data_IF_896459859934
#
_entry.id   IF_896459859934
#
_cell.length_a   1.000
_cell.length_b   1.000
_cell.length_c   1.000
_cell.angle_alpha   90.00
_cell.angle_beta   90.00
_cell.angle_gamma   90.00
#
_symmetry.space_group_name_H-M   'P 1'
#
loop_
_entity.id
_entity.type
_entity.pdbx_description
1 polymer ?
#
# COMPACT_ATOMS: atom_id res chain seq x y z
N UNK A 1 -14.35 -6.67 18.39
CA UNK A 1 -14.51 -5.93 16.80
C UNK A 1 -15.64 -5.26 16.68
N UNK A 2 -15.31 -3.98 16.71
CA UNK A 2 -16.55 -2.86 16.44
C UNK A 2 -16.33 -1.68 15.29
N UNK A 3 -17.57 -1.42 15.05
CA UNK A 3 -16.61 0.35 14.50
C UNK A 3 -16.90 1.57 15.58
N UNK A 4 -16.94 2.52 14.61
CA UNK A 4 -16.38 3.60 15.54
C UNK A 4 -17.60 4.39 15.87
N UNK A 5 -17.94 4.78 17.24
CA UNK A 5 -18.96 6.01 17.90
C UNK A 5 -19.66 6.37 16.70
N UNK A 6 -19.18 7.08 15.68
CA UNK A 6 -20.46 8.19 15.49
C UNK A 6 -20.39 7.51 14.02
N UNK A 7 -20.28 6.48 13.85
CA UNK A 7 -20.50 5.49 12.14
C UNK A 7 -19.30 6.47 10.88
N UNK A 8 -18.44 7.21 11.38
CA UNK A 8 -17.56 8.08 10.50
C UNK A 8 -16.29 7.34 10.11
N UNK A 9 -15.70 6.24 10.25
CA UNK A 9 -14.36 6.20 10.62
C UNK A 9 -14.92 5.08 8.98
N UNK A 10 -14.83 5.23 7.63
CA UNK A 10 -14.68 5.29 6.38
C UNK A 10 -13.04 4.63 6.17
N UNK A 11 -13.60 3.50 5.71
CA UNK A 11 -11.63 3.07 5.01
C UNK A 11 -12.05 3.02 3.04
N UNK A 12 -11.46 4.45 3.14
CA UNK A 12 -11.37 4.66 1.73
C UNK A 12 -10.27 3.57 0.46
N UNK A 13 -10.67 2.98 -0.18
CA UNK A 13 -10.04 2.05 -1.50
C UNK A 13 -10.18 2.83 -2.91
N UNK A 14 -9.05 2.38 -3.51
CA UNK A 14 -8.78 2.40 -4.75
C UNK A 14 -8.37 1.67 -5.82
N UNK A 15 -8.30 1.10 -6.59
CA UNK A 15 -8.12 -0.02 -7.37
C UNK A 15 -7.46 0.77 -8.61
N UNK A 16 -5.79 0.51 -9.01
CA UNK A 16 -5.11 1.00 -10.31
C UNK A 16 -6.37 0.06 -11.68
N UNK A 17 -6.70 -0.64 -11.38
CA UNK A 17 -7.59 -1.18 -12.70
C UNK A 17 -8.70 0.01 -13.02
N UNK A 18 -8.87 0.56 -12.19
CA UNK A 18 -10.04 1.92 -12.38
C UNK A 18 -9.19 3.14 -12.83
N UNK A 19 -8.08 3.60 -11.92
CA UNK A 19 -7.36 4.22 -12.07
C UNK A 19 -6.74 4.80 -13.70
N UNK A 20 -6.06 3.69 -13.72
CA UNK A 20 -4.91 3.45 -14.93
C UNK A 20 -5.88 3.93 -16.10
N UNK A 21 -7.26 3.63 -16.11
CA UNK A 21 -8.19 4.93 -17.07
C UNK A 21 -8.17 6.18 -17.15
N UNK A 22 -7.71 6.79 -16.08
CA UNK A 22 -7.50 7.96 -15.59
C UNK A 22 -5.90 8.86 -15.79
N UNK A 23 -5.17 7.85 -16.15
CA UNK A 23 -3.80 8.58 -15.96
C UNK A 23 -2.87 8.51 -17.59
N UNK A 24 -2.50 9.61 -17.67
CA UNK A 24 -2.16 10.06 -19.00
C UNK A 24 -0.77 8.97 -19.49
N UNK A 25 -1.29 9.17 -20.98
CA UNK A 25 -0.06 8.00 -21.91
C UNK A 25 1.06 8.54 -21.66
N UNK A 26 1.12 9.80 -21.28
CA UNK A 26 2.86 10.30 -20.90
C UNK A 26 3.54 9.78 -19.79
N UNK A 27 2.31 9.49 -18.76
CA UNK A 27 2.95 9.51 -17.32
C UNK A 27 3.52 8.28 -17.50
N UNK A 28 2.82 7.11 -18.23
CA UNK A 28 3.05 5.32 -17.85
C UNK A 28 3.88 5.32 -18.07
N UNK A 29 4.88 5.27 -18.75
CA UNK A 29 6.32 4.97 -19.40
C UNK A 29 7.09 5.73 -17.98
N UNK A 30 7.19 6.67 -17.52
CA UNK A 30 7.84 6.92 -16.21
C UNK A 30 7.27 6.15 -15.25
N UNK A 31 5.66 5.78 -15.05
CA UNK A 31 5.45 5.21 -13.89
C UNK A 31 6.33 3.56 -13.61
N UNK A 32 6.37 2.95 -14.70
CA UNK A 32 6.66 1.80 -15.10
C UNK A 32 8.40 1.37 -15.08
N UNK A 33 8.98 2.93 -15.03
CA UNK A 33 10.69 2.92 -14.76
C UNK A 33 11.05 3.23 -13.67
N UNK A 34 12.24 2.54 -13.03
CA UNK A 34 12.36 2.78 -11.51
C UNK A 34 12.99 4.37 -11.31
N UNK A 35 12.19 4.94 -10.97
CA UNK A 35 12.48 6.57 -10.95
C UNK A 35 11.65 7.30 -9.45
N UNK A 36 11.23 5.62 -8.73
CA UNK A 36 10.45 6.14 -7.65
C UNK A 36 11.15 5.53 -6.40
N UNK A 37 11.80 7.07 -5.24
CA UNK A 37 12.29 6.54 -4.17
C UNK A 37 11.57 6.11 -2.94
N UNK A 38 11.07 5.13 -2.25
CA UNK A 38 10.11 4.70 -1.30
C UNK A 38 11.35 4.95 -0.28
N UNK A 39 10.78 5.58 0.93
CA UNK A 39 11.39 5.60 2.26
C UNK A 39 10.59 4.90 3.13
N UNK A 40 11.37 3.58 4.18
CA UNK A 40 10.87 3.15 5.23
C UNK A 40 10.16 4.03 5.93
N UNK A 41 8.67 2.88 6.38
CA UNK A 41 8.09 3.52 7.81
C UNK A 41 8.92 3.73 8.42
N UNK A 42 8.54 4.52 9.76
CA UNK A 42 8.88 4.53 11.20
C UNK A 42 9.06 3.68 11.79
N UNK A 43 7.81 2.32 11.63
CA UNK A 43 7.22 1.37 12.33
C UNK A 43 8.28 0.38 12.08
N UNK A 44 9.51 0.28 10.55
CA UNK A 44 10.39 -0.42 10.53
C UNK A 44 11.57 0.39 10.16
N UNK A 45 11.79 1.40 10.79
CA UNK A 45 13.09 2.18 11.00
C UNK A 45 14.14 1.36 11.99
N UNK A 46 14.98 0.33 10.95
CA UNK A 46 15.50 -0.25 11.83
C UNK A 46 17.19 0.40 11.10
N UNK A 47 18.14 0.07 11.71
CA UNK A 47 19.52 0.90 10.84
C UNK A 47 20.11 0.15 9.59
N UNK A 48 19.45 -0.44 9.11
CA UNK A 48 20.24 -1.62 7.80
C UNK A 48 18.92 -1.35 6.97
N UNK A 49 17.77 -1.03 7.34
CA UNK A 49 16.53 -0.71 6.20
C UNK A 49 16.52 0.59 5.24
N UNK A 50 17.04 0.40 3.74
CA UNK A 50 17.21 1.20 3.33
C UNK A 50 16.47 2.41 2.34
N UNK A 51 16.26 3.50 1.98
CA UNK A 51 15.07 3.76 0.98
C UNK A 51 15.67 2.96 -0.36
N UNK A 52 14.64 2.57 -0.78
CA UNK A 52 14.78 1.68 -1.94
C UNK A 52 14.18 2.70 -3.45
N UNK A 53 14.54 2.79 -4.73
CA UNK A 53 14.14 2.95 -5.90
C UNK A 53 13.75 2.08 -6.80
N UNK A 54 12.44 1.93 -7.09
CA UNK A 54 11.70 1.37 -7.67
C UNK A 54 10.79 1.46 -8.45
N UNK A 55 9.95 0.98 -9.73
CA UNK A 55 8.63 1.19 -10.72
C UNK A 55 7.36 1.93 -9.48
N UNK A 56 6.73 2.62 -10.14
CA UNK A 56 5.46 2.71 -8.91
C UNK A 56 4.38 1.73 -9.72
N UNK A 57 4.31 1.18 -11.22
CA UNK A 57 3.64 0.87 -11.80
C UNK A 57 4.44 -0.80 -12.26
N UNK A 58 3.32 -2.19 -12.52
CA UNK A 58 4.58 -2.98 -13.45
C UNK A 58 3.35 -3.78 -13.87
N UNK A 59 3.12 -4.64 -14.75
CA UNK A 59 2.44 -5.76 -15.62
C UNK A 59 2.41 -5.16 -16.59
N UNK A 60 0.74 -5.18 -17.38
CA UNK A 60 0.61 -4.81 -18.55
C UNK A 60 -0.94 -3.99 -17.79
N UNK A 61 -1.58 -3.23 -19.13
CA UNK A 61 -2.34 -2.32 -18.44
C UNK A 61 -4.00 -3.42 -17.93
N UNK A 62 -3.63 -4.42 -19.08
CA UNK A 62 -4.93 -5.41 -18.69
C UNK A 62 -4.67 -6.00 -16.94
N UNK A 63 -3.39 -6.65 -16.60
CA UNK A 63 -2.94 -7.08 -15.36
C UNK A 63 -2.08 -5.98 -14.71
N UNK A 64 -2.50 -5.01 -14.41
CA UNK A 64 -1.84 -4.02 -13.29
C UNK A 64 -1.08 -4.53 -12.20
N UNK A 65 -0.20 -4.09 -11.55
CA UNK A 65 0.09 -4.38 -10.58
C UNK A 65 0.60 -2.88 -10.02
N UNK A 66 0.59 -2.73 -8.62
CA UNK A 66 1.21 -1.35 -8.26
C UNK A 66 1.88 -1.09 -6.91
N UNK A 67 2.90 -0.45 -6.49
CA UNK A 67 3.47 -0.08 -5.42
C UNK A 67 3.69 1.57 -5.09
N UNK A 68 3.11 1.80 -4.45
CA UNK A 68 2.69 3.24 -4.03
C UNK A 68 2.37 3.92 -2.23
N UNK A 69 3.15 4.75 -2.18
CA UNK A 69 3.21 5.60 -0.79
C UNK A 69 2.83 6.79 -1.11
N UNK A 70 1.65 7.01 -0.58
CA UNK A 70 1.52 8.70 -0.49
C UNK A 70 2.20 9.92 -0.36
N UNK A 71 2.88 9.25 0.85
CA UNK A 71 3.66 10.40 1.50
C UNK A 71 4.81 10.40 1.81
N UNK A 72 5.50 8.87 1.50
CA UNK A 72 7.35 7.95 1.69
C UNK A 72 6.97 7.71 0.28
N UNK A 73 7.05 8.15 -0.88
CA UNK A 73 7.81 7.87 -1.99
C UNK A 73 7.69 9.31 -2.56
N UNK A 74 8.26 9.36 -3.41
CA UNK A 74 8.92 10.93 -4.66
C UNK A 74 9.52 10.00 -5.56
N UNK A 75 9.16 10.57 -6.46
CA UNK A 75 9.98 10.94 -7.69
C UNK A 75 11.82 11.49 -8.07
N UNK A 76 12.59 10.95 -8.31
CA UNK A 76 13.74 11.49 -7.91
C UNK A 76 13.83 12.49 -9.29
N UNK A 77 13.23 12.53 -9.85
CA UNK A 77 13.34 14.11 -11.21
C UNK A 77 11.40 14.78 -11.03
N UNK A 78 11.60 15.83 -11.97
CA UNK A 78 10.45 16.65 -11.89
C UNK A 78 9.28 16.06 -12.76
N UNK A 79 9.81 15.07 -14.08
CA UNK A 79 9.13 14.46 -14.95
C UNK A 79 8.74 12.93 -13.86
N UNK A 80 9.38 12.65 -13.00
CA UNK A 80 9.03 11.19 -12.12
C UNK A 80 7.90 11.80 -10.92
N UNK A 81 7.70 13.01 -10.76
CA UNK A 81 7.38 13.51 -9.70
C UNK A 81 5.75 13.58 -9.74
N UNK A 82 5.71 14.58 -11.27
CA UNK A 82 4.63 14.78 -11.68
C UNK A 82 3.94 13.51 -12.38
N UNK A 83 4.85 12.65 -12.85
CA UNK A 83 3.94 11.19 -13.40
C UNK A 83 2.95 10.57 -11.85
N UNK A 84 3.95 11.05 -10.68
CA UNK A 84 3.43 10.58 -9.42
C UNK A 84 1.86 11.00 -8.74
N UNK A 85 2.35 12.64 -9.32
CA UNK A 85 1.10 12.85 -9.01
C UNK A 85 0.22 12.61 -9.83
N UNK A 86 -0.25 12.83 -10.90
CA UNK A 86 -0.87 11.97 -11.94
C UNK A 86 -1.64 11.04 -11.29
N UNK A 87 -0.79 10.22 -11.28
CA UNK A 87 -1.33 8.67 -10.53
C UNK A 87 -2.58 8.99 -8.99
N UNK A 88 -1.49 9.81 -8.52
CA UNK A 88 -2.40 10.31 -6.96
C UNK A 88 -3.74 10.99 -7.29
N UNK A 89 -3.69 11.41 -8.41
CA UNK A 89 -5.08 11.87 -9.24
C UNK A 89 -6.31 11.30 -9.80
N UNK A 90 -5.51 10.39 -9.99
CA UNK A 90 -6.36 9.69 -10.93
C UNK A 90 -6.99 8.30 -9.98
N UNK A 91 -6.03 7.85 -9.12
CA UNK A 91 -6.53 7.31 -7.75
C UNK A 91 -7.80 7.96 -6.90
N UNK A 92 -7.57 9.03 -7.06
CA UNK A 92 -8.57 10.01 -5.48
C UNK A 92 -10.03 10.13 -6.82
N UNK A 93 -9.91 10.17 -7.97
CA UNK A 93 -11.17 9.86 -8.68
C UNK A 93 -12.14 8.79 -8.26
N UNK A 94 -11.69 7.50 -8.54
CA UNK A 94 -11.77 6.04 -8.44
C UNK A 94 -12.57 5.63 -6.43
N UNK A 95 -12.13 6.61 -5.64
CA UNK A 95 -12.14 6.47 -4.29
C UNK A 95 -13.33 5.72 -4.25
N UNK A 96 -13.44 4.59 -2.96
CA UNK A 96 -14.85 4.24 -3.03
C UNK A 96 -14.90 4.02 -1.25
N UNK A 97 -15.72 4.47 -0.11
CA UNK A 97 -15.53 4.95 0.99
C UNK A 97 -16.60 3.44 1.57
N UNK A 98 -16.11 2.93 2.21
CA UNK A 98 -16.86 1.94 2.94
C UNK A 98 -16.76 1.89 5.08
N UNK A 99 -17.71 2.61 5.65
CA UNK A 99 -17.81 2.09 7.12
C UNK A 99 -17.91 0.84 7.62
N UNK A 100 -17.41 0.20 8.24
CA UNK A 100 -17.03 -1.32 8.10
C UNK A 100 -17.85 -1.85 9.74
N UNK A 101 -18.92 -2.79 9.15
CA UNK A 101 -19.58 -2.85 10.35
C UNK A 101 -19.29 -3.99 11.52
N UNK A 102 -19.45 -4.23 12.52
CA UNK A 102 -19.37 -5.58 13.54
C UNK A 102 -19.62 -6.63 12.64
N UNK A 103 -19.08 -7.82 12.21
CA UNK A 103 -19.08 -9.26 11.13
C UNK A 103 -18.76 -8.88 10.21
N UNK A 104 -18.52 -8.08 9.41
CA UNK A 104 -17.98 -7.61 7.95
C UNK A 104 -16.34 -8.13 7.90
N UNK A 105 -16.21 -8.29 6.75
CA UNK A 105 -14.86 -8.87 6.29
C UNK A 105 -14.71 -7.86 4.80
N UNK A 106 -13.08 -7.27 5.00
CA UNK A 106 -13.13 -6.87 3.60
C UNK A 106 -11.93 -7.24 3.22
N UNK A 107 -12.15 -7.97 1.78
CA UNK A 107 -10.95 -8.31 1.53
C UNK A 107 -9.96 -7.38 0.13
N UNK A 108 -8.35 -7.12 0.46
CA UNK A 108 -7.73 -6.80 -0.67
C UNK A 108 -6.83 -7.07 -1.40
N UNK A 109 -6.97 -6.86 -2.63
CA UNK A 109 -5.97 -7.46 -3.51
C UNK A 109 -4.63 -6.20 -3.13
N UNK A 110 -3.81 -6.42 -2.52
CA UNK A 110 -2.87 -5.51 -1.80
C UNK A 110 -1.82 -5.48 -3.66
N UNK A 111 -1.48 -6.00 -4.16
CA UNK A 111 -1.46 -5.75 -6.09
C UNK A 111 -1.76 -4.97 -6.34
N UNK A 112 -2.79 -4.42 -6.14
CA UNK A 112 -4.06 -3.63 -7.00
C UNK A 112 -4.71 -2.33 -6.24
N UNK A 113 -4.46 -2.09 -5.16
CA UNK A 113 -5.35 -1.89 -3.90
C UNK A 113 -4.77 -0.94 -3.44
N UNK A 114 -4.69 0.47 -2.96
CA UNK A 114 -4.31 1.24 -2.18
C UNK A 114 -5.62 1.69 -1.48
N UNK A 115 -5.11 1.60 0.28
CA UNK A 115 -6.26 1.86 0.90
C UNK A 115 -5.90 2.99 2.09
N UNK A 116 -6.79 3.32 2.50
CA UNK A 116 -6.61 4.25 3.80
C UNK A 116 -7.68 4.13 4.97
N UNK A 117 -7.63 5.62 5.86
CA UNK A 117 -8.57 5.87 6.84
C UNK A 117 -8.92 7.06 6.70
N UNK A 118 -9.98 7.61 6.84
CA UNK A 118 -10.59 8.94 7.17
C UNK A 118 -10.57 9.11 8.67
N UNK A 119 -10.23 10.63 8.61
CA UNK A 119 -10.34 11.22 10.30
C UNK A 119 -11.29 10.92 10.50
N UNK A 120 -11.19 10.24 12.34
CA UNK A 120 -12.28 10.25 13.41
C UNK A 120 -11.69 10.61 14.76
N UNK A 121 -12.90 10.49 15.51
CA UNK A 121 -12.19 11.27 16.95
C UNK A 121 -12.71 10.21 17.95
N UNK A 122 -11.37 9.23 18.33
CA UNK A 122 -11.86 8.06 19.27
C UNK A 122 -11.93 8.97 20.65
N UNK A 123 -12.98 7.98 21.60
CA UNK A 123 -13.37 8.32 22.78
C UNK A 123 -12.55 7.73 23.48
N UNK A 124 -11.40 6.89 23.50
CA UNK A 124 -10.69 6.16 24.46
C UNK A 124 -11.17 5.59 25.78
N UNK A 125 -12.69 4.95 25.25
CA UNK A 125 -13.63 4.91 26.55
C UNK A 125 -13.33 3.38 26.73
N UNK A 126 -12.55 2.36 25.51
CA UNK A 126 -12.79 1.05 25.64
C UNK A 126 -13.48 0.48 24.77
N UNK A 127 -14.76 1.38 24.07
CA UNK A 127 -15.64 0.86 23.01
C UNK A 127 -15.25 1.46 21.62
N UNK A 128 -14.23 2.04 21.09
CA UNK A 128 -13.73 2.61 19.93
C UNK A 128 -13.52 1.83 18.90
N UNK A 129 -13.12 1.92 18.12
CA UNK A 129 -13.46 1.10 16.39
C UNK A 129 -12.02 -0.10 16.46
N UNK A 130 -12.52 -0.94 16.62
CA UNK A 130 -11.72 -2.29 16.70
C UNK A 130 -11.59 -3.06 15.82
N UNK A 131 -10.95 -3.15 14.39
CA UNK A 131 -10.41 -3.94 13.80
C UNK A 131 -9.23 -5.16 14.13
N UNK A 132 -9.34 -6.24 13.48
CA UNK A 132 -7.94 -7.59 13.79
C UNK A 132 -7.86 -7.69 11.71
N UNK A 133 -6.77 -7.63 11.64
CA UNK A 133 -6.09 -7.54 10.30
C UNK A 133 -5.26 -8.84 10.34
N UNK A 134 -5.62 -9.46 8.96
CA UNK A 134 -4.58 -10.79 8.75
C UNK A 134 -3.89 -10.28 7.21
N UNK A 135 -2.63 -10.50 7.21
CA UNK A 135 -2.33 -10.79 5.54
C UNK A 135 -2.04 -11.92 5.06
N UNK A 136 -2.32 -12.25 4.27
CA UNK A 136 -2.49 -13.50 3.77
C UNK A 136 -1.38 -13.87 1.92
N UNK A 137 -0.59 -14.21 2.18
CA UNK A 137 0.33 -14.75 0.61
C UNK A 137 0.23 -15.82 0.09
N UNK A 138 0.18 -15.52 -1.35
CA UNK A 138 -0.18 -16.59 -2.48
C UNK A 138 0.49 -18.04 -2.10
N UNK A 139 1.87 -17.67 -2.15
CA UNK A 139 2.58 -18.70 -1.46
C UNK A 139 3.85 -18.37 -0.51
N UNK A 140 4.07 -18.87 0.73
CA UNK A 140 5.23 -19.33 1.47
C UNK A 140 6.70 -19.21 0.86
N UNK A 141 6.62 -20.37 -0.34
CA UNK A 141 7.84 -20.63 -0.79
C UNK A 141 9.11 -19.67 -1.18
N UNK A 142 8.38 -18.46 -1.69
CA UNK A 142 9.50 -17.12 -2.01
C UNK A 142 10.24 -17.29 -0.47
N UNK A 143 9.43 -17.22 0.22
CA UNK A 143 9.80 -16.24 1.65
C UNK A 143 10.41 -17.17 2.94
N UNK A 144 10.22 -19.04 2.46
CA UNK A 144 10.53 -19.89 3.58
C UNK A 144 11.99 -19.38 4.08
N UNK A 145 12.69 -19.15 3.55
CA UNK A 145 14.39 -18.68 4.14
C UNK A 145 14.69 -17.06 5.34
N UNK A 146 13.24 -16.61 4.95
CA UNK A 146 12.87 -15.78 6.27
C UNK A 146 12.37 -15.97 7.24
N UNK A 147 11.24 -17.13 7.34
CA UNK A 147 10.64 -17.92 8.35
C UNK A 147 11.21 -17.63 9.92
N UNK A 148 10.90 -17.54 11.03
CA UNK A 148 11.93 -18.18 12.48
C UNK A 148 10.84 -19.20 12.62
N UNK A 149 12.11 -20.49 12.93
CA UNK A 149 11.30 -21.44 13.58
C UNK A 149 10.01 -22.44 14.15
N UNK A 150 10.22 -22.36 12.88
CA UNK A 150 8.48 -22.78 11.82
C UNK A 150 7.09 -22.40 12.09
N UNK A 151 7.38 -20.66 11.99
CA UNK A 151 6.08 -19.82 12.36
C UNK A 151 6.14 -18.96 11.03
N UNK A 152 5.06 -18.68 11.02
CA UNK A 152 4.67 -17.44 9.93
C UNK A 152 5.00 -16.00 10.40
N UNK A 153 6.05 -16.41 11.28
CA UNK A 153 6.22 -14.63 11.20
C UNK A 153 8.03 -14.62 10.52
N UNK A 154 8.43 -13.16 10.39
CA UNK A 154 9.27 -12.82 9.24
C UNK A 154 10.53 -12.28 10.11
N UNK A 155 11.52 -12.48 10.14
CA UNK A 155 12.37 -11.78 10.64
C UNK A 155 12.16 -10.49 10.16
N UNK A 156 12.96 -9.66 10.76
CA UNK A 156 12.90 -7.84 10.25
C UNK A 156 14.06 -8.25 9.28
N UNK A 157 13.82 -6.93 8.29
CA UNK A 157 14.51 -7.21 7.06
C UNK A 157 16.23 -6.47 7.32
N UNK A 158 16.72 -7.59 8.20
CA UNK A 158 18.39 -7.09 8.90
C UNK A 158 19.00 -7.05 7.48
N UNK A 159 20.27 -7.07 7.57
CA UNK A 159 21.25 -6.54 6.33
C UNK A 159 21.47 -7.64 5.23
N UNK A 160 20.37 -7.54 4.58
CA UNK A 160 20.80 -8.94 2.89
C UNK A 160 21.35 -8.31 2.07
N UNK A 161 22.80 -8.96 1.88
CA UNK A 161 23.30 -8.71 0.55
C UNK A 161 22.69 -9.14 -0.42
N UNK A 162 22.05 -9.09 -1.70
CA UNK A 162 21.28 -9.20 -3.02
C UNK A 162 21.82 -10.75 -3.28
N UNK A 163 20.92 -11.54 -3.30
CA UNK A 163 21.47 -12.97 -3.71
C UNK A 163 21.76 -12.40 -5.45
N UNK A 164 22.89 -13.15 -5.58
CA UNK A 164 24.01 -13.52 -6.45
C UNK A 164 23.05 -13.79 -8.16
#
# INVERSE_FOLDING_TARGET
>A
MRSDHDGLAETPVASIIEAIQHVPETAMAILEAPLFRIQPTRMFEQPHVQARTLPVLRGSREEPAMTIHFSLMKGVSEDAEWALECLKDALRKVVVSQVIQPGELVIMDNRVTVHGRSTFHPRFDGQDRWLQRMFVIESIKPIQHLLVDFTYTCAPLGDWIEPR
#
